data_IF_292501000457
#
_entry.id   IF_292501000457
#
_cell.length_a   1.000
_cell.length_b   1.000
_cell.length_c   1.000
_cell.angle_alpha   90.00
_cell.angle_beta   90.00
_cell.angle_gamma   90.00
#
_symmetry.space_group_name_H-M   'P 1'
#
loop_
_entity.id
_entity.type
_entity.pdbx_description
1 polymer ?
#
# COMPACT_ATOMS: atom_id res chain seq x y z
N UNK A 1 13.99 10.57 -26.20
CA UNK A 1 14.62 10.27 -24.53
C UNK A 1 14.79 9.04 -24.44
N UNK A 2 15.93 8.49 -24.09
CA UNK A 2 15.15 6.80 -23.56
C UNK A 2 15.12 6.69 -22.50
N UNK A 3 14.04 6.17 -22.55
CA UNK A 3 13.50 5.89 -21.09
C UNK A 3 14.66 4.53 -20.56
N UNK A 4 15.23 5.10 -19.06
CA UNK A 4 16.13 4.58 -18.32
C UNK A 4 15.26 3.03 -18.15
N UNK A 5 15.70 2.02 -18.03
CA UNK A 5 15.23 0.28 -17.94
C UNK A 5 15.08 0.80 -16.50
N UNK A 6 13.92 0.28 -15.42
CA UNK A 6 14.21 0.01 -14.13
C UNK A 6 14.63 -0.86 -13.47
N UNK A 7 15.62 -0.58 -12.88
CA UNK A 7 16.59 -2.02 -12.44
C UNK A 7 15.95 -2.57 -11.19
N UNK A 8 15.78 -4.15 -11.60
CA UNK A 8 15.74 -4.82 -10.58
C UNK A 8 16.59 -5.14 -9.38
N UNK A 9 16.40 -5.22 -8.19
CA UNK A 9 17.75 -5.74 -7.27
C UNK A 9 16.91 -6.67 -6.08
N UNK A 10 17.70 -7.11 -5.02
CA UNK A 10 17.64 -7.68 -4.11
C UNK A 10 18.18 -6.99 -2.81
N UNK A 11 17.81 -7.12 -1.84
CA UNK A 11 18.79 -6.65 -0.65
C UNK A 11 18.90 -7.74 0.60
N UNK A 12 19.18 -8.22 1.48
CA UNK A 12 19.14 -9.39 2.28
C UNK A 12 19.20 -8.74 3.79
N UNK A 13 18.35 -8.38 4.29
CA UNK A 13 17.86 -8.13 5.84
C UNK A 13 18.68 -8.98 6.63
N UNK A 14 18.71 -8.41 8.23
CA UNK A 14 19.95 -8.59 9.28
C UNK A 14 18.91 -10.09 9.67
N UNK A 15 17.96 -10.29 9.42
CA UNK A 15 16.71 -11.05 10.41
C UNK A 15 16.55 -12.33 9.20
N UNK A 16 17.64 -12.50 8.04
CA UNK A 16 17.24 -13.34 6.45
C UNK A 16 16.53 -13.26 6.01
N UNK A 17 15.50 -12.34 5.91
CA UNK A 17 14.44 -12.06 4.69
C UNK A 17 15.32 -11.56 3.85
N UNK A 18 14.89 -11.77 2.10
CA UNK A 18 15.65 -11.10 1.56
C UNK A 18 14.21 -10.09 0.31
N UNK A 19 14.29 -8.96 0.53
CA UNK A 19 13.33 -8.16 -0.09
C UNK A 19 14.23 -7.58 -1.55
N UNK A 20 13.16 -7.82 -2.54
CA UNK A 20 13.15 -7.50 -3.99
C UNK A 20 12.72 -6.13 -3.61
N UNK A 21 13.38 -5.18 -4.56
CA UNK A 21 12.96 -3.96 -5.23
C UNK A 21 13.32 -3.92 -6.86
N UNK A 22 12.09 -2.59 -7.15
CA UNK A 22 12.35 -1.47 -8.18
C UNK A 22 13.32 -0.55 -7.98
N UNK A 23 14.11 0.07 -9.05
CA UNK A 23 14.62 1.14 -9.04
C UNK A 23 14.79 1.63 -10.06
N UNK A 24 14.64 3.25 -10.07
CA UNK A 24 14.54 4.41 -11.35
C UNK A 24 16.00 5.08 -10.56
N UNK A 25 17.05 5.05 -10.98
CA UNK A 25 18.04 5.86 -10.97
C UNK A 25 17.42 7.35 -11.43
N UNK A 26 18.38 8.64 -10.38
CA UNK A 26 18.03 9.98 -10.83
C UNK A 26 19.27 10.67 -9.65
N UNK A 27 18.35 11.50 -9.59
CA UNK A 27 19.27 12.65 -8.48
C UNK A 27 18.93 12.47 -7.38
N UNK A 28 19.00 13.63 -6.33
CA UNK A 28 19.46 13.04 -5.41
C UNK A 28 18.38 13.48 -3.96
N UNK A 29 17.05 13.65 -5.05
CA UNK A 29 15.72 13.44 -4.11
C UNK A 29 15.27 11.97 -4.28
N UNK A 30 15.25 10.99 -3.13
CA UNK A 30 14.64 9.95 -3.07
C UNK A 30 12.80 9.12 -2.47
N UNK A 31 12.32 8.56 -3.59
CA UNK A 31 10.99 8.34 -3.14
C UNK A 31 11.19 7.02 -2.50
N UNK A 32 10.36 6.45 -1.54
CA UNK A 32 10.61 5.06 -1.21
C UNK A 32 8.59 4.93 -1.46
N UNK A 33 8.52 3.83 -2.27
CA UNK A 33 7.21 3.57 -2.83
C UNK A 33 7.00 1.91 -2.22
N UNK A 34 5.46 1.83 -1.47
CA UNK A 34 5.17 0.91 -0.83
C UNK A 34 3.76 0.63 -1.79
N UNK A 35 3.65 -0.83 -2.01
CA UNK A 35 2.44 -1.17 -2.79
C UNK A 35 1.60 -1.73 -1.84
N UNK A 36 -0.09 -1.76 -2.62
CA UNK A 36 -0.82 -2.14 -1.59
C UNK A 36 -0.92 -4.13 -1.52
N UNK A 37 -2.17 -4.32 -0.92
CA UNK A 37 -2.18 -5.78 -1.03
C UNK A 37 -2.58 -6.87 -1.80
N UNK A 38 -2.28 -7.81 -2.13
CA UNK A 38 -2.18 -8.04 -3.78
C UNK A 38 -1.31 -7.82 -4.57
N UNK A 39 -0.93 -6.78 -4.87
CA UNK A 39 0.46 -6.10 -5.16
C UNK A 39 1.72 -6.19 -5.47
N UNK A 40 2.55 -5.92 -5.76
CA UNK A 40 3.81 -5.61 -5.96
C UNK A 40 4.65 -4.26 -6.51
N UNK A 41 6.33 -4.83 -6.24
CA UNK A 41 6.89 -3.30 -6.46
C UNK A 41 6.24 -2.72 -8.57
N UNK A 42 5.97 -4.12 -8.64
CA UNK A 42 5.44 -3.64 -10.18
C UNK A 42 4.70 -3.07 -10.64
N UNK A 43 3.72 -2.41 -9.71
CA UNK A 43 2.57 -1.78 -10.11
C UNK A 43 2.99 -0.10 -9.87
N UNK A 44 4.27 -0.46 -9.38
CA UNK A 44 4.60 1.19 -9.40
C UNK A 44 5.35 1.76 -10.47
N UNK A 45 5.90 0.71 -11.79
CA UNK A 45 6.26 0.72 -12.77
C UNK A 45 5.88 2.21 -13.62
N UNK A 46 4.38 2.28 -14.02
CA UNK A 46 4.17 3.62 -14.58
C UNK A 46 4.35 4.65 -14.06
N UNK A 47 4.25 5.20 -12.79
CA UNK A 47 4.49 6.25 -12.12
C UNK A 47 6.00 6.65 -11.92
N UNK A 48 6.62 5.29 -11.82
CA UNK A 48 8.05 5.43 -11.95
C UNK A 48 8.95 5.73 -13.10
N UNK A 49 8.25 5.69 -14.25
CA UNK A 49 8.59 5.63 -15.92
C UNK A 49 8.58 7.52 -16.14
N UNK A 50 7.69 7.98 -15.27
CA UNK A 50 7.18 9.25 -15.43
C UNK A 50 7.56 10.19 -14.60
N UNK A 51 8.54 9.97 -13.45
CA UNK A 51 9.08 10.45 -12.47
C UNK A 51 10.09 11.56 -12.91
N UNK A 52 10.36 12.84 -13.08
CA UNK A 52 11.90 13.75 -13.09
C UNK A 52 13.07 12.93 -12.96
N UNK A 53 13.92 13.20 -13.69
CA UNK A 53 15.47 12.81 -13.67
C UNK A 53 16.22 13.34 -12.13
N UNK A 54 15.55 13.82 -11.66
CA UNK A 54 15.85 14.46 -10.72
C UNK A 54 15.80 13.33 -9.37
N UNK A 55 14.66 12.49 -9.28
CA UNK A 55 14.41 11.55 -7.94
C UNK A 55 15.14 9.90 -8.06
N UNK A 56 15.27 9.70 -7.41
CA UNK A 56 15.80 8.12 -6.92
C UNK A 56 14.38 7.80 -6.31
N UNK A 57 14.19 6.89 -7.73
CA UNK A 57 12.82 5.69 -6.49
C UNK A 57 13.18 4.82 -6.41
N UNK A 58 12.84 4.21 -5.15
CA UNK A 58 12.88 2.82 -4.91
C UNK A 58 11.27 2.38 -4.51
N UNK A 59 10.59 1.29 -5.31
CA UNK A 59 9.45 0.42 -5.38
C UNK A 59 9.82 -0.92 -4.93
N UNK A 60 9.48 -1.28 -3.43
CA UNK A 60 9.73 -2.63 -2.63
C UNK A 60 8.79 -3.81 -3.10
N UNK A 61 9.07 -4.80 -2.61
CA UNK A 61 8.42 -5.76 -2.86
C UNK A 61 8.39 -6.07 -1.27
N UNK A 62 7.47 -5.87 -0.63
CA UNK A 62 7.32 -6.57 0.78
C UNK A 62 7.42 -7.81 1.35
N UNK A 63 7.86 -8.07 2.55
CA UNK A 63 8.14 -9.60 2.73
C UNK A 63 6.54 -10.32 2.43
N UNK A 64 7.40 -11.67 1.93
CA UNK A 64 5.63 -12.23 1.74
C UNK A 64 4.97 -11.58 -0.15
N UNK A 65 4.97 -10.71 -0.27
CA UNK A 65 4.78 -10.77 -1.67
C UNK A 65 5.76 -10.23 -2.96
N UNK A 66 5.56 -10.74 -4.30
CA UNK A 66 6.00 -10.31 -5.24
C UNK A 66 7.39 -11.51 -5.29
N UNK A 67 9.07 -10.84 -4.93
CA UNK A 67 9.91 -11.79 -5.01
C UNK A 67 10.47 -12.10 -4.09
N UNK A 68 10.07 -10.91 -2.88
CA UNK A 68 10.52 -11.21 -1.62
C UNK A 68 10.40 -12.11 -1.07
N UNK A 69 10.74 -12.83 0.00
CA UNK A 69 10.90 -14.22 0.72
C UNK A 69 9.87 -14.06 1.75
N UNK A 70 9.63 -14.93 2.43
CA UNK A 70 8.54 -15.19 3.51
C UNK A 70 9.12 -16.47 4.75
N UNK A 71 9.52 -15.85 5.61
CA UNK A 71 10.65 -17.25 5.98
C UNK A 71 9.52 -16.70 7.44
N UNK A 72 9.61 -15.53 8.08
CA UNK A 72 8.77 -15.29 9.56
C UNK A 72 7.56 -14.68 8.89
N UNK A 73 6.69 -15.06 9.61
CA UNK A 73 5.30 -14.91 9.55
C UNK A 73 4.74 -13.30 10.27
N UNK A 74 4.09 -12.63 9.56
CA UNK A 74 3.39 -11.09 9.43
C UNK A 74 2.47 -11.24 10.51
N UNK A 75 2.61 -10.53 11.58
CA UNK A 75 1.50 -10.20 12.95
C UNK A 75 0.87 -9.25 12.57
N UNK A 76 1.52 -8.16 12.47
CA UNK A 76 0.91 -6.75 12.69
C UNK A 76 1.57 -5.92 11.61
N UNK A 77 0.49 -4.62 11.12
CA UNK A 77 1.31 -3.72 10.02
C UNK A 77 3.21 -2.87 10.73
N UNK A 78 3.48 -3.58 12.09
CA UNK A 78 4.54 -2.87 12.50
C UNK A 78 5.76 -4.06 12.12
N UNK A 79 5.65 -4.69 11.81
CA UNK A 79 6.60 -5.90 11.29
C UNK A 79 6.71 -5.52 9.92
N UNK A 80 5.69 -5.31 8.74
CA UNK A 80 6.36 -4.54 7.73
C UNK A 80 7.21 -3.34 7.41
N UNK A 81 6.49 -2.27 8.25
CA UNK A 81 7.08 -1.15 9.00
C UNK A 81 9.02 -0.92 8.99
N UNK A 82 9.04 -2.36 9.95
CA UNK A 82 10.45 -2.43 10.69
C UNK A 82 11.47 -3.25 9.43
N UNK A 83 10.76 -4.16 8.66
CA UNK A 83 11.52 -4.81 7.41
C UNK A 83 11.61 -3.06 6.34
N UNK A 84 10.77 -1.97 6.00
CA UNK A 84 11.31 -1.06 5.44
C UNK A 84 12.14 -0.37 6.07
N UNK A 85 12.39 -0.43 7.54
CA UNK A 85 13.48 0.49 8.24
C UNK A 85 14.89 -0.15 7.96
N UNK A 86 14.35 -1.55 7.60
CA UNK A 86 15.98 -2.39 7.82
C UNK A 86 16.23 -2.26 6.20
N UNK A 87 15.32 -2.09 4.87
CA UNK A 87 15.33 -1.68 3.99
C UNK A 87 16.01 -0.56 3.72
N UNK A 88 15.67 0.38 4.22
CA UNK A 88 15.92 1.83 4.14
C UNK A 88 17.71 2.06 4.70
N UNK A 89 18.05 1.22 6.36
CA UNK A 89 19.41 1.21 6.63
C UNK A 89 20.70 0.77 5.74
N UNK A 90 19.83 -0.65 4.89
CA UNK A 90 20.61 -1.04 4.23
C UNK A 90 21.14 -0.62 2.83
N UNK A 91 20.17 0.38 2.19
CA UNK A 91 20.24 1.55 1.33
C UNK A 91 21.21 2.55 1.76
N UNK A 92 20.91 2.78 3.06
CA UNK A 92 21.58 3.66 3.53
C UNK A 92 20.32 5.42 2.96
N UNK A 93 19.33 5.26 2.77
CA UNK A 93 18.20 6.13 2.64
C UNK A 93 18.18 7.26 4.02
N UNK A 94 17.99 8.66 3.61
CA UNK A 94 18.30 8.89 4.91
C UNK A 94 17.04 10.61 3.92
N UNK A 95 16.11 11.09 4.50
CA UNK A 95 15.31 12.35 4.54
C UNK A 95 14.83 12.02 3.44
N UNK A 96 14.49 10.68 3.14
CA UNK A 96 13.34 10.33 1.53
C UNK A 96 11.92 10.99 1.97
N UNK A 97 11.49 11.01 0.88
CA UNK A 97 9.98 10.74 0.85
C UNK A 97 9.52 9.43 0.28
N UNK A 98 8.27 8.84 1.79
CA UNK A 98 7.95 7.66 1.72
C UNK A 98 6.69 7.83 1.33
N UNK A 99 6.02 7.07 0.32
CA UNK A 99 5.02 6.51 -0.63
C UNK A 99 4.14 5.14 0.13
N UNK A 100 2.71 5.64 0.47
CA UNK A 100 2.39 4.25 0.15
C UNK A 100 1.03 4.22 -0.82
N UNK A 101 0.68 3.26 -1.13
CA UNK A 101 -0.62 2.98 -1.69
C UNK A 101 -1.29 1.69 -0.73
N UNK A 102 -2.73 2.02 -0.32
CA UNK A 102 -3.79 1.28 0.03
C UNK A 102 -3.10 0.11 1.44
N UNK A 103 -2.91 -0.86 1.61
CA UNK A 103 -1.77 -1.39 2.97
C UNK A 103 -0.58 -0.66 2.84
N UNK A 104 -0.03 -0.34 2.00
CA UNK A 104 1.14 0.39 1.87
C UNK A 104 1.28 2.17 2.34
N UNK A 105 0.10 2.10 2.41
CA UNK A 105 -0.15 3.01 3.22
C UNK A 105 -0.23 3.19 4.83
N UNK A 106 -1.16 2.42 4.97
CA UNK A 106 -0.49 1.58 6.75
C UNK A 106 0.64 1.34 6.80
N UNK A 107 1.38 0.67 6.21
CA UNK A 107 2.78 0.53 6.55
C UNK A 107 3.34 1.83 6.94
N UNK A 108 3.36 2.65 5.73
CA UNK A 108 3.93 4.40 5.90
C UNK A 108 3.24 5.05 6.82
N UNK A 109 2.67 4.99 7.04
CA UNK A 109 2.02 5.93 8.85
C UNK A 109 2.74 5.13 9.80
N UNK A 110 2.44 3.99 9.59
CA UNK A 110 3.49 3.00 10.70
C UNK A 110 4.86 3.11 10.97
N UNK A 111 5.44 3.56 9.72
CA UNK A 111 7.03 3.54 9.25
C UNK A 111 7.05 5.50 10.38
N UNK A 112 6.73 6.10 9.71
CA UNK A 112 7.23 7.75 10.08
C UNK A 112 6.68 7.54 11.67
N UNK A 113 5.09 7.26 12.26
CA UNK A 113 5.32 6.82 13.75
C UNK A 113 6.18 6.31 14.40
N UNK A 114 7.08 5.03 14.00
CA UNK A 114 8.06 4.65 14.39
C UNK A 114 9.84 5.23 14.47
N UNK A 115 9.65 5.56 13.11
CA UNK A 115 10.77 6.30 12.99
C UNK A 115 10.99 7.74 12.09
N UNK A 116 10.66 8.56 12.91
CA UNK A 116 10.46 9.73 13.02
C UNK A 116 11.03 10.94 11.93
N UNK A 117 12.20 10.32 12.22
CA UNK A 117 13.61 11.15 11.53
C UNK A 117 13.94 10.49 10.29
N UNK A 118 13.34 9.50 9.48
CA UNK A 118 13.96 8.84 8.44
C UNK A 118 13.37 10.03 7.07
N UNK A 119 11.87 9.96 7.26
CA UNK A 119 11.19 10.50 6.06
C UNK A 119 11.13 12.20 6.52
N UNK A 120 11.56 12.56 5.18
CA UNK A 120 10.88 14.14 4.94
C UNK A 120 9.18 14.30 4.89
N UNK A 121 8.38 13.56 3.91
CA UNK A 121 7.01 13.35 3.55
C UNK A 121 6.20 12.31 3.36
N UNK A 122 4.97 12.25 3.57
CA UNK A 122 4.44 11.23 3.51
C UNK A 122 3.33 11.59 2.61
N UNK A 123 3.37 10.71 1.55
CA UNK A 123 2.01 10.47 0.59
C UNK A 123 1.53 9.40 0.56
N UNK A 124 -0.02 9.49 0.97
CA UNK A 124 -1.09 8.26 1.29
C UNK A 124 -1.87 8.36 -0.07
N UNK A 125 -1.99 7.62 -1.14
CA UNK A 125 -2.76 6.74 -2.26
C UNK A 125 -3.57 5.85 -1.92
N UNK A 126 -4.97 6.36 -1.87
CA UNK A 126 -5.58 5.08 -1.75
C UNK A 126 -5.84 4.50 -0.65
N UNK A 127 -5.31 5.32 0.81
CA UNK A 127 -4.19 4.60 2.17
C UNK A 127 -5.79 3.80 2.55
N UNK A 128 -5.35 2.44 3.57
CA UNK A 128 -5.96 1.94 4.60
C UNK A 128 -6.45 3.55 5.63
N UNK A 129 -7.18 2.98 6.12
CA UNK A 129 -7.60 4.02 7.51
C UNK A 129 -7.41 4.02 8.18
N UNK A 130 -6.52 5.55 9.17
CA UNK A 130 -6.34 5.09 10.51
C UNK A 130 -6.85 3.86 11.33
N UNK A 131 -7.91 3.77 11.42
CA UNK A 131 -8.66 2.92 12.11
C UNK A 131 -8.57 1.51 11.62
N UNK A 132 -7.19 1.13 10.40
CA UNK A 132 -6.74 -0.25 9.80
C UNK A 132 -8.65 -0.46 8.82
N UNK A 133 -8.51 -1.75 8.50
CA UNK A 133 -9.77 -2.32 7.17
C UNK A 133 -10.35 -3.25 8.60
N UNK A 134 -11.27 -3.51 9.30
CA UNK A 134 -12.36 -4.16 9.84
C UNK A 134 -13.13 -4.71 8.65
N UNK A 135 -12.54 -6.43 8.61
CA UNK A 135 -13.86 -6.91 7.84
C UNK A 135 -14.97 -7.14 8.43
N UNK A 136 -16.06 -7.20 7.55
CA UNK A 136 -17.84 -7.30 8.48
C UNK A 136 -18.01 -8.43 8.08
N UNK A 137 -18.80 -9.13 9.01
CA UNK A 137 -19.05 -10.65 8.97
C UNK A 137 -20.57 -10.56 8.02
N UNK A 138 -20.70 -11.66 6.86
CA UNK A 138 -21.90 -11.22 6.39
C UNK A 138 -22.87 -12.05 6.30
N UNK A 139 -23.84 -11.62 5.71
CA UNK A 139 -25.10 -13.31 6.23
C UNK A 139 -25.05 -13.94 5.05
N UNK A 140 -25.68 -15.09 5.05
CA UNK A 140 -26.19 -15.96 4.29
C UNK A 140 -26.20 -15.64 2.94
N UNK A 141 -25.99 -14.27 2.44
CA UNK A 141 -26.83 -13.83 1.57
C UNK A 141 -25.77 -12.96 1.17
N UNK A 142 -24.46 -13.16 1.52
CA UNK A 142 -23.07 -12.36 0.93
C UNK A 142 -23.79 -10.46 1.59
N UNK A 143 -24.17 -10.43 2.69
CA UNK A 143 -24.96 -8.97 2.61
C UNK A 143 -24.18 -8.53 4.28
N UNK A 144 -23.25 -7.27 4.26
CA UNK A 144 -22.47 -7.11 5.44
C UNK A 144 -23.45 -6.93 6.36
N UNK A 145 -23.01 -7.39 7.81
CA UNK A 145 -23.71 -7.51 9.14
C UNK A 145 -23.38 -5.64 9.75
N UNK A 146 -24.04 -4.73 10.03
CA UNK A 146 -23.78 -3.77 10.58
C UNK A 146 -22.85 -3.73 11.76
N UNK A 147 -22.36 -3.47 12.27
CA UNK A 147 -21.33 -3.37 13.34
C UNK A 147 -20.78 -4.94 13.53
N UNK A 148 -20.67 -5.58 13.12
CA UNK A 148 -20.51 -6.98 13.13
C UNK A 148 -19.35 -7.41 12.23
N UNK A 149 -18.08 -7.75 12.87
CA UNK A 149 -16.50 -7.77 11.87
C UNK A 149 -16.01 -8.98 12.43
N UNK A 150 -15.13 -9.44 11.67
CA UNK A 150 -14.45 -10.66 12.02
C UNK A 150 -13.21 -10.48 13.29
N UNK A 151 -13.20 -11.39 13.83
CA UNK A 151 -12.31 -11.63 15.26
C UNK A 151 -10.58 -12.59 15.13
N UNK A 152 -11.36 -13.04 14.77
CA UNK A 152 -10.18 -14.31 14.47
C UNK A 152 -9.07 -14.54 13.30
N UNK A 153 -8.45 -15.20 13.26
CA UNK A 153 -7.30 -15.57 12.20
C UNK A 153 -7.84 -16.59 11.13
N UNK A 154 -8.78 -17.22 12.02
CA UNK A 154 -9.55 -18.67 11.42
C UNK A 154 -10.77 -18.02 10.47
N UNK A 155 -11.18 -17.16 11.20
CA UNK A 155 -12.80 -16.37 10.16
C UNK A 155 -12.16 -15.45 9.25
N UNK A 156 -10.73 -14.93 9.21
CA UNK A 156 -10.24 -14.03 7.83
C UNK A 156 -9.82 -15.46 6.76
N UNK A 157 -9.28 -16.57 7.22
CA UNK A 157 -8.60 -17.58 6.37
C UNK A 157 -10.00 -18.18 5.96
N UNK A 158 -11.30 -17.94 6.87
CA UNK A 158 -12.65 -18.54 5.86
C UNK A 158 -12.79 -17.82 4.68
N UNK A 159 -12.97 -16.23 5.21
CA UNK A 159 -13.49 -15.32 4.50
C UNK A 159 -12.51 -15.11 3.21
N UNK A 160 -11.44 -15.58 2.83
CA UNK A 160 -10.84 -15.22 2.33
C UNK A 160 -10.10 -16.88 1.11
N UNK A 161 -11.29 -17.70 1.60
CA UNK A 161 -10.99 -19.15 1.08
C UNK A 161 -10.83 -19.35 -0.66
N UNK A 162 -11.96 -18.79 -1.07
CA UNK A 162 -12.19 -18.53 -2.37
C UNK A 162 -10.76 -17.94 -2.88
N UNK A 163 -10.23 -16.73 -2.31
CA UNK A 163 -8.78 -16.27 -3.15
C UNK A 163 -7.62 -16.88 -2.94
N UNK A 164 -7.48 -17.51 -1.81
CA UNK A 164 -6.31 -18.24 -1.89
C UNK A 164 -6.58 -19.56 -2.45
N UNK A 165 -7.53 -20.24 -2.88
CA UNK A 165 -7.75 -21.47 -3.44
C UNK A 165 -7.33 -20.89 -4.95
N UNK A 166 -8.07 -19.98 -5.35
CA UNK A 166 -7.90 -19.35 -6.57
C UNK A 166 -5.70 -19.16 -7.08
N UNK A 167 -5.46 -18.51 -6.33
CA UNK A 167 -4.00 -18.63 -6.34
C UNK A 167 -3.46 -19.34 -6.11
N UNK A 168 -3.51 -20.63 -5.35
CA UNK A 168 -2.89 -21.68 -5.57
C UNK A 168 -3.20 -22.84 -6.38
N UNK A 169 -4.43 -22.85 -7.45
CA UNK A 169 -4.81 -23.61 -8.58
C UNK A 169 -4.52 -22.80 -9.46
N UNK A 170 -3.88 -21.36 -9.76
CA UNK A 170 -3.51 -20.24 -10.78
C UNK A 170 -4.72 -20.33 -11.47
N UNK A 171 -5.95 -20.41 -10.68
CA UNK A 171 -7.21 -19.96 -11.79
C UNK A 171 -7.11 -18.06 -11.59
N UNK A 172 -6.72 -18.01 -12.91
CA UNK A 172 -6.47 -16.37 -13.16
C UNK A 172 -7.81 -15.94 -13.57
N UNK A 173 -8.47 -16.13 -14.56
CA UNK A 173 -10.11 -15.98 -14.52
C UNK A 173 -10.71 -15.42 -13.48
N UNK A 174 -10.66 -16.33 -12.21
CA UNK A 174 -11.26 -15.98 -11.08
C UNK A 174 -10.68 -14.23 -11.10
N UNK A 175 -9.29 -14.60 -10.40
CA UNK A 175 -8.45 -13.70 -9.65
C UNK A 175 -8.32 -12.50 -10.32
N UNK A 176 -8.70 -12.08 -12.16
CA UNK A 176 -9.09 -11.58 -13.05
C UNK A 176 -10.10 -10.21 -12.55
N UNK A 177 -11.41 -11.23 -12.61
CA UNK A 177 -12.81 -11.12 -12.29
C UNK A 177 -12.87 -10.18 -11.23
N UNK A 178 -11.71 -10.48 -10.14
CA UNK A 178 -11.68 -10.13 -9.01
C UNK A 178 -10.94 -8.82 -9.07
N UNK A 179 -9.70 -8.73 -9.79
CA UNK A 179 -9.29 -7.78 -9.47
C UNK A 179 -10.05 -6.42 -10.58
N UNK A 180 -10.66 -6.69 -11.58
CA UNK A 180 -11.11 -6.05 -12.43
C UNK A 180 -12.15 -4.79 -11.50
N UNK A 181 -13.14 -6.09 -10.36
CA UNK A 181 -14.13 -5.90 -9.50
C UNK A 181 -13.95 -4.55 -8.85
N UNK A 182 -12.67 -4.77 -8.09
CA UNK A 182 -12.33 -4.26 -6.90
C UNK A 182 -11.41 -3.42 -7.52
N UNK A 183 -10.37 -2.93 -7.74
CA UNK A 183 -8.86 -2.79 -7.99
C UNK A 183 -8.78 -1.82 -9.29
N UNK A 184 -8.92 -2.55 -10.49
CA UNK A 184 -9.14 -1.81 -12.17
C UNK A 184 -10.51 -1.47 -12.42
N UNK A 185 -11.48 -1.46 -11.70
CA UNK A 185 -12.82 -0.62 -11.69
C UNK A 185 -12.96 0.32 -12.96
N UNK A 186 -12.14 1.34 -13.11
CA UNK A 186 -12.08 2.73 -14.61
C UNK A 186 -11.11 2.25 -15.16
N UNK A 187 -10.25 2.38 -15.69
CA UNK A 187 -9.03 1.59 -16.27
C UNK A 187 -8.37 0.52 -16.21
N UNK A 188 -8.45 0.02 -17.30
CA UNK A 188 -7.44 -1.57 -16.85
C UNK A 188 -6.36 -1.26 -17.45
N UNK A 189 -5.73 -2.48 -17.10
CA UNK A 189 -3.95 -2.90 -17.40
C UNK A 189 -4.41 -3.02 -18.64
N UNK A 190 -3.23 -2.85 -19.48
CA UNK A 190 -3.13 -3.61 -21.00
C UNK A 190 -3.07 -4.93 -20.92
N UNK A 191 -3.31 -5.94 -21.76
CA UNK A 191 -2.87 -7.67 -21.44
C UNK A 191 -2.24 -7.83 -20.88
N UNK A 192 -0.60 -7.20 -21.42
CA UNK A 192 0.60 -7.77 -21.23
C UNK A 192 1.00 -7.36 -19.61
N UNK A 193 0.87 -6.35 -18.90
CA UNK A 193 0.81 -5.57 -18.16
C UNK A 193 -0.17 -6.04 -17.03
N UNK A 194 -1.26 -6.55 -17.33
CA UNK A 194 -2.81 -7.35 -16.58
C UNK A 194 -1.89 -8.63 -16.43
N UNK A 195 -0.79 -9.13 -17.17
CA UNK A 195 -0.45 -10.85 -16.76
C UNK A 195 0.64 -10.35 -15.81
N UNK A 196 1.45 -9.71 -15.76
CA UNK A 196 2.87 -9.50 -14.75
C UNK A 196 1.90 -8.79 -13.72
N UNK A 197 1.15 -8.33 -13.47
CA UNK A 197 0.32 -7.72 -12.62
C UNK A 197 -0.21 -8.76 -11.02
N UNK A 198 -1.04 -9.97 -12.83
CA UNK A 198 -1.52 -10.87 -12.14
C UNK A 198 -0.29 -12.19 -11.28
N UNK A 199 0.18 -12.16 -11.98
CA UNK A 199 1.90 -12.57 -11.67
C UNK A 199 1.94 -12.42 -9.86
N UNK A 200 2.34 -11.26 -9.70
CA UNK A 200 2.76 -10.51 -8.45
C UNK A 200 1.38 -10.79 -7.45
N UNK A 201 0.09 -10.59 -7.77
CA UNK A 201 -0.78 -11.75 -7.07
C UNK A 201 -0.77 -12.74 -6.50
N UNK A 202 -0.75 -13.90 -7.61
CA UNK A 202 0.17 -14.94 -7.29
C UNK A 202 0.75 -15.53 -6.24
N UNK A 203 1.75 -14.17 -6.36
CA UNK A 203 3.39 -14.78 -5.68
C UNK A 203 2.91 -14.59 -3.96
N UNK A 204 2.05 -13.76 -3.58
CA UNK A 204 1.52 -13.54 -2.57
C UNK A 204 1.62 -14.65 -1.80
N UNK A 205 2.01 -14.51 -0.65
CA UNK A 205 2.02 -15.68 0.24
C UNK A 205 1.47 -15.72 1.71
N UNK A 206 1.18 -14.48 2.18
CA UNK A 206 0.63 -14.34 3.11
C UNK A 206 -0.66 -13.40 3.18
N UNK A 207 -1.15 -13.53 2.92
CA UNK A 207 -2.73 -12.97 2.55
C UNK A 207 -3.44 -13.13 3.30
N UNK A 208 -3.81 -13.97 4.24
CA UNK A 208 -4.72 -14.36 5.65
C UNK A 208 -3.82 -13.29 6.60
N UNK A 209 -2.65 -13.41 6.97
CA UNK A 209 -1.78 -12.96 7.73
C UNK A 209 -1.83 -10.92 7.36
N UNK A 210 -1.86 -10.67 6.19
CA UNK A 210 -2.25 -9.24 6.11
C UNK A 210 -3.61 -8.89 6.47
N UNK A 211 -4.43 -9.52 5.84
CA UNK A 211 -5.85 -9.30 6.37
C UNK A 211 -5.83 -9.18 7.74
N UNK A 212 -5.54 -9.93 8.32
CA UNK A 212 -5.37 -10.31 10.14
C UNK A 212 -4.91 -8.95 11.03
N UNK A 213 -3.88 -8.48 10.10
CA UNK A 213 -2.81 -7.59 10.85
C UNK A 213 -3.14 -6.11 10.20
N UNK A 214 -4.50 -5.95 9.18
CA UNK A 214 -4.56 -4.61 8.58
C UNK A 214 -6.15 -4.38 9.46
N UNK A 215 -6.73 -5.61 9.64
CA UNK A 215 -8.10 -5.58 10.73
C UNK A 215 -8.11 -5.38 11.88
N UNK A 216 -6.83 -5.13 12.59
CA UNK A 216 -5.85 -4.67 13.81
C UNK A 216 -4.88 -3.96 13.79
N UNK A 217 -4.93 -2.73 12.40
CA UNK A 217 -4.08 -1.88 12.87
C UNK A 217 -5.40 -0.38 13.22
N UNK A 218 -4.56 0.06 14.11
CA UNK A 218 -5.63 1.34 14.44
C UNK A 218 -5.11 2.11 15.30
N UNK A 219 -4.16 2.91 14.65
CA UNK A 219 -3.54 3.94 15.27
C UNK A 219 -4.64 5.16 15.38
N UNK A 220 -5.94 5.25 15.45
CA UNK A 220 -7.28 6.36 15.87
C UNK A 220 -7.05 6.58 17.17
N UNK A 221 -7.96 7.38 17.83
CA UNK A 221 -8.06 7.01 19.09
C UNK A 221 -9.19 6.19 20.11
N UNK A 222 -10.37 5.56 18.25
CA UNK A 222 -11.74 5.09 18.80
C UNK A 222 -11.41 3.74 18.40
N UNK A 223 -12.28 2.41 19.43
CA UNK A 223 -12.74 1.63 19.14
C UNK A 223 -13.27 1.03 17.87
N UNK A 224 -11.86 0.44 16.98
CA UNK A 224 -12.20 -0.02 15.33
C UNK A 224 -13.61 -0.80 14.94
N UNK A 225 -13.93 -1.76 16.71
CA UNK A 225 -14.89 -2.99 16.13
C UNK A 225 -14.22 -4.26 16.62
N UNK A 226 -12.84 -4.12 16.47
CA UNK A 226 -11.98 -5.65 16.52
C UNK A 226 -10.72 -5.35 17.94
N UNK A 227 -9.98 -4.01 17.50
CA UNK A 227 -9.53 -3.31 18.65
C UNK A 227 -9.72 -1.66 18.96
N UNK A 228 -8.80 -1.58 20.23
CA UNK A 228 -8.79 0.04 20.79
C UNK A 228 -8.10 0.35 20.13
N UNK A 229 -7.68 1.68 19.73
CA UNK A 229 -6.86 2.79 19.07
C UNK A 229 -5.97 2.87 19.78
N UNK A 230 -4.99 3.27 19.45
CA UNK A 230 -3.37 3.36 19.94
C UNK A 230 -3.11 5.36 20.37
N UNK A 231 -3.72 5.90 19.62
CA UNK A 231 -4.07 6.90 19.66
C UNK A 231 -2.76 7.62 18.83
N UNK A 232 -2.17 6.87 18.17
CA UNK A 232 -0.36 7.46 17.45
C UNK A 232 -0.29 8.22 16.45
N UNK A 233 -1.56 8.12 15.66
CA UNK A 233 -1.89 9.24 14.50
C UNK A 233 -0.86 10.26 14.77
N UNK A 234 -1.50 11.39 15.96
CA UNK A 234 -0.73 12.33 16.10
C UNK A 234 0.65 12.38 16.17
N UNK A 235 1.35 11.21 16.10
CA UNK A 235 2.41 11.29 16.02
C UNK A 235 3.41 11.85 14.58
N UNK A 236 2.58 11.84 13.50
CA UNK A 236 2.67 11.67 12.09
C UNK A 236 2.79 13.45 12.28
N UNK A 237 4.18 14.34 12.06
CA UNK A 237 4.47 15.67 12.51
C UNK A 237 4.81 15.76 10.85
N UNK A 238 5.01 15.24 10.19
CA UNK A 238 5.98 15.82 8.63
C UNK A 238 4.65 15.96 7.70
N UNK A 239 5.10 16.92 6.71
CA UNK A 239 3.90 17.27 5.85
C UNK A 239 3.66 15.48 5.09
N UNK A 240 2.18 15.58 5.05
CA UNK A 240 1.41 14.58 4.91
C UNK A 240 0.64 15.39 3.80
N UNK A 241 0.27 14.47 2.38
CA UNK A 241 -0.39 14.57 0.88
C UNK A 241 -1.52 13.41 1.22
N UNK A 242 -3.02 12.99 1.26
CA UNK A 242 -4.10 12.23 1.06
C UNK A 242 -4.11 12.07 -0.16
N UNK A 243 -4.30 11.23 -0.83
CA UNK A 243 -4.87 11.18 -1.84
C UNK A 243 -5.53 9.99 -2.62
N UNK A 244 -7.00 10.54 -2.91
CA UNK A 244 -8.43 9.67 -2.87
C UNK A 244 -9.21 9.50 -3.97
N UNK A 245 -9.12 8.26 -4.54
CA UNK A 245 -10.52 8.78 -5.67
C UNK A 245 -11.38 8.92 -5.46
N UNK A 246 -12.55 9.52 -5.54
CA UNK A 246 -14.29 9.57 -5.27
C UNK A 246 -15.17 8.24 -6.10
N UNK A 247 -14.58 7.75 -7.20
CA UNK A 247 -15.05 6.54 -7.02
C UNK A 247 -14.42 4.84 -6.77
N UNK A 248 -13.92 5.15 -6.06
CA UNK A 248 -12.60 4.19 -5.02
C UNK A 248 -13.94 3.50 -4.54
N UNK A 249 -14.02 1.71 -4.37
CA UNK A 249 -14.81 1.29 -3.85
C UNK A 249 -14.56 -0.03 -2.71
N UNK A 250 -12.93 0.40 -2.45
CA UNK A 250 -12.32 -0.21 -1.32
C UNK A 250 -12.43 0.82 -0.20
N UNK A 251 -11.85 2.02 -0.60
CA UNK A 251 -11.41 2.78 0.46
C UNK A 251 -12.37 3.81 0.09
N UNK A 252 -13.16 4.84 0.72
CA UNK A 252 -13.87 5.65 0.91
C UNK A 252 -13.47 6.97 0.98
N UNK A 253 -14.00 8.37 0.12
CA UNK A 253 -13.60 9.68 0.43
C UNK A 253 -13.75 9.81 2.07
N UNK A 254 -14.36 9.52 2.67
CA UNK A 254 -14.36 9.21 3.86
C UNK A 254 -13.05 8.86 4.79
N UNK A 255 -12.94 7.80 4.57
CA UNK A 255 -11.70 7.15 4.91
C UNK A 255 -10.48 8.22 4.90
N UNK A 256 -9.90 8.56 3.92
CA UNK A 256 -9.34 9.80 3.49
C UNK A 256 -9.04 10.93 4.56
N UNK A 257 -11.00 11.57 4.50
CA UNK A 257 -11.05 12.56 5.33
C UNK A 257 -10.56 12.33 6.97
N UNK A 258 -10.57 11.28 7.37
CA UNK A 258 -10.41 10.26 8.82
C UNK A 258 -9.01 10.71 8.92
N UNK A 259 -8.11 9.69 7.90
CA UNK A 259 -6.53 9.94 7.86
C UNK A 259 -6.39 11.44 8.31
N UNK A 260 -6.80 12.49 7.18
CA UNK A 260 -6.27 14.08 7.28
C UNK A 260 -6.58 14.83 8.62
N UNK A 261 -7.77 14.06 8.88
CA UNK A 261 -8.69 14.95 10.66
C UNK A 261 -7.70 14.52 11.42
N UNK A 262 -7.06 12.94 11.28
CA UNK A 262 -6.49 12.33 12.40
C UNK A 262 -4.83 12.71 12.48
N UNK A 263 -4.37 13.23 11.13
CA UNK A 263 -2.90 13.95 11.54
C UNK A 263 -2.70 15.44 11.39
N UNK A 264 -4.02 15.83 11.32
CA UNK A 264 -4.25 17.49 11.71
C UNK A 264 -3.42 18.13 10.59
N UNK A 265 -2.74 19.75 11.13
CA UNK A 265 -2.23 20.34 10.23
C UNK A 265 -1.69 20.44 9.40
N UNK A 266 -0.71 19.12 9.69
CA UNK A 266 0.44 18.18 8.34
C UNK A 266 -0.10 17.75 7.45
N UNK A 267 -1.62 17.74 7.44
CA UNK A 267 -2.24 16.85 6.66
C UNK A 267 -2.90 17.43 5.55
N UNK A 268 -2.68 17.55 4.17
CA UNK A 268 -3.45 18.11 3.15
C UNK A 268 -4.26 16.88 2.30
N UNK A 269 -5.60 17.10 2.22
CA UNK A 269 -6.12 16.51 1.52
C UNK A 269 -6.54 16.46 -0.16
N UNK A 270 -6.48 15.66 -1.23
CA UNK A 270 -6.67 15.75 -2.20
C UNK A 270 -7.71 14.70 -3.13
N UNK A 271 -8.79 15.27 -3.80
CA UNK A 271 -9.64 14.50 -4.21
C UNK A 271 -9.35 14.39 -5.96
N UNK A 272 -9.34 12.96 -6.78
CA UNK A 272 -9.46 13.19 -8.01
C UNK A 272 -10.76 12.47 -8.29
N UNK A 273 -10.89 13.13 -9.46
CA UNK A 273 -12.59 12.86 -10.05
C UNK A 273 -12.63 11.92 -10.54
N UNK A 274 -13.49 11.08 -10.27
CA UNK A 274 -13.77 10.32 -11.61
C UNK A 274 -12.75 8.94 -11.29
N UNK A 275 -12.22 8.95 -10.34
CA UNK A 275 -10.65 8.15 -10.15
C UNK A 275 -10.90 6.67 -9.03
N UNK A 276 -10.82 5.65 -9.79
CA UNK A 276 -11.24 4.23 -8.67
C UNK A 276 -9.97 4.24 -7.22
N UNK A 277 -9.56 3.08 -7.23
CA UNK A 277 -8.57 2.66 -6.47
C UNK A 277 -7.37 2.32 -6.98
N UNK A 278 -6.81 2.39 -8.29
CA UNK A 278 -6.08 2.15 -8.72
C UNK A 278 -5.77 3.78 -9.49
N UNK A 279 -5.24 4.88 -8.75
CA UNK A 279 -4.93 6.12 -9.40
C UNK A 279 -3.79 5.65 -10.77
N UNK A 280 -2.73 5.42 -10.13
CA UNK A 280 -1.60 4.57 -11.20
C UNK A 280 -2.54 4.38 -12.18
N UNK A 281 -3.42 4.37 -12.99
CA UNK A 281 -4.40 3.67 -13.92
C UNK A 281 -5.50 4.48 -14.71
N UNK A 282 -6.43 4.86 -13.75
CA UNK A 282 -7.23 5.84 -13.61
C UNK A 282 -6.92 6.94 -13.93
N UNK A 283 -5.80 7.57 -13.77
CA UNK A 283 -5.66 9.47 -14.32
C UNK A 283 -4.05 9.25 -13.58
N UNK A 284 -3.06 9.08 -14.54
CA UNK A 284 -1.40 8.90 -13.89
C UNK A 284 -1.24 10.36 -14.25
N UNK A 285 -1.89 11.47 -15.51
CA UNK A 285 -1.03 12.52 -15.71
C UNK A 285 -1.18 13.37 -14.40
N UNK A 286 -2.77 13.77 -13.65
CA UNK A 286 -3.20 14.22 -12.45
C UNK A 286 -2.59 13.89 -11.14
N UNK A 287 -2.55 12.62 -11.20
CA UNK A 287 -1.58 12.02 -10.51
C UNK A 287 0.24 12.38 -9.86
N UNK A 288 0.43 12.71 -11.45
CA UNK A 288 2.18 13.08 -11.04
C UNK A 288 2.14 14.41 -11.21
N UNK A 289 1.02 15.54 -11.21
CA UNK A 289 1.03 16.87 -10.90
C UNK A 289 1.21 16.68 -9.76
N UNK A 290 0.24 15.65 -8.52
CA UNK A 290 0.18 15.78 -7.32
C UNK A 290 1.51 15.54 -6.82
N UNK A 291 2.35 14.33 -7.48
CA UNK A 291 3.88 14.22 -7.15
C UNK A 291 4.52 15.14 -7.19
N UNK A 292 4.60 15.57 -8.47
CA UNK A 292 5.53 16.50 -8.63
C UNK A 292 5.40 17.54 -7.89
N UNK A 293 4.37 18.54 -7.60
CA UNK A 293 3.84 19.71 -6.36
C UNK A 293 4.49 18.97 -5.21
N UNK A 294 4.19 18.35 -4.89
CA UNK A 294 4.66 17.75 -3.48
C UNK A 294 6.26 17.46 -3.35
N UNK A 295 7.10 16.58 -4.09
CA UNK A 295 8.54 16.39 -3.99
C UNK A 295 9.35 17.79 -4.63
N UNK A 296 8.53 18.38 -5.39
CA UNK A 296 9.46 19.89 -5.87
C UNK A 296 9.59 21.22 -4.90
N UNK A 297 8.51 20.84 -4.04
CA UNK A 297 8.74 22.00 -2.50
C UNK A 297 9.56 21.42 -1.65
N UNK A 298 11.20 22.19 -1.46
CA UNK A 298 11.98 21.76 -0.69
C UNK A 298 11.46 23.05 0.87
#
# INVERSE_FOLDING_TARGET
>A
MTVSALEQAKVELPDGEILNYRMKKGGKEVLLLIHGNMNSSLNWDVLMNELPEHITAYAIDLRGFGDSTYHTPIHTIKDLSDDVKLFADALKLSAFTISGWSLGGAVAMQYVIDYPNDAKKLILLSSVNIKGYPIPRRTFLELPIPNNFIQTKEEVKEAFRMVENAKETKNTWFLKMMLRQFLYTKNKPSADQFEKYLEGTIKQRNLIDINYALMRFNISNDFNGVVQGTGEVGKITIPTMVIQGDEDKMVSTRDASDIAKGIGENATLKIMKGVGHCPLLDDLSSLMDLYNANLSRA
#
